data_IF_933746714700
#
_entry.id   IF_933746714700
#
_cell.length_a   1.000
_cell.length_b   1.000
_cell.length_c   1.000
_cell.angle_alpha   90.00
_cell.angle_beta   90.00
_cell.angle_gamma   90.00
#
_symmetry.space_group_name_H-M   'P 1'
#
loop_
_entity.id
_entity.type
_entity.pdbx_description
1 polymer ?
#
# COMPACT_ATOMS: atom_id res chain seq x y z
N UNK A 1 0.67 8.66 8.37
CA UNK A 1 1.61 9.61 8.31
C UNK A 1 2.64 9.78 6.74
N UNK A 2 3.18 11.33 7.16
CA UNK A 2 3.23 11.95 5.82
C UNK A 2 4.59 11.37 5.24
N UNK A 3 4.75 10.14 5.08
CA UNK A 3 5.96 9.52 4.24
C UNK A 3 5.88 9.99 2.91
N UNK A 4 4.84 9.96 2.21
CA UNK A 4 4.43 10.29 1.26
C UNK A 4 4.92 11.85 0.76
N UNK A 5 4.43 13.08 1.19
CA UNK A 5 5.34 14.34 1.19
C UNK A 5 6.44 14.66 1.68
N UNK A 6 7.59 13.32 1.97
CA UNK A 6 8.53 13.26 2.53
C UNK A 6 8.85 13.89 3.70
N UNK A 7 8.12 14.44 4.53
CA UNK A 7 8.52 15.07 5.89
C UNK A 7 8.84 14.49 6.83
N UNK A 8 9.51 12.48 6.58
CA UNK A 8 9.84 11.88 7.35
C UNK A 8 10.50 11.16 6.62
N UNK A 9 11.67 11.39 6.50
CA UNK A 9 12.95 9.90 5.39
C UNK A 9 12.99 9.32 6.50
N UNK A 10 12.58 7.76 5.89
CA UNK A 10 12.53 6.64 6.20
C UNK A 10 14.14 6.37 5.83
N UNK A 11 14.40 5.30 6.70
CA UNK A 11 15.95 5.18 7.14
C UNK A 11 16.06 3.32 6.44
N UNK A 12 16.39 2.79 5.31
CA UNK A 12 16.43 1.68 4.55
C UNK A 12 17.90 1.07 5.65
N UNK A 13 18.53 1.21 6.62
CA UNK A 13 19.17 0.38 7.54
C UNK A 13 18.03 0.57 9.05
N UNK A 14 16.93 0.86 8.97
CA UNK A 14 16.25 0.42 10.67
C UNK A 14 14.76 -0.16 9.68
N UNK A 15 14.93 -1.66 10.52
CA UNK A 15 14.56 -2.59 10.33
C UNK A 15 12.80 -2.41 9.73
N UNK A 16 12.18 -1.75 10.48
CA UNK A 16 10.39 -1.61 10.08
C UNK A 16 10.48 -0.55 8.80
N UNK A 17 10.77 0.55 8.45
CA UNK A 17 11.54 1.36 7.70
C UNK A 17 11.58 0.51 6.42
N UNK A 18 12.62 -0.32 6.48
CA UNK A 18 13.10 -1.28 5.62
C UNK A 18 12.28 -2.03 5.08
N UNK A 19 11.46 -2.45 6.16
CA UNK A 19 10.08 -3.41 5.19
C UNK A 19 8.98 -2.99 4.46
N UNK A 20 8.93 -0.99 4.88
CA UNK A 20 7.98 -0.90 4.05
C UNK A 20 8.46 -0.27 2.55
N UNK A 21 10.01 0.12 2.43
CA UNK A 21 10.68 0.12 1.17
C UNK A 21 10.77 -0.93 0.38
N UNK A 22 10.97 -2.11 1.26
CA UNK A 22 10.81 -3.71 0.25
C UNK A 22 9.86 -3.73 0.03
N UNK A 23 8.63 -3.55 0.71
CA UNK A 23 7.38 -4.06 0.48
C UNK A 23 6.68 -3.02 -0.70
N UNK A 24 7.20 -1.79 -0.76
CA UNK A 24 7.00 -0.96 -1.97
C UNK A 24 7.35 -1.36 -3.52
N UNK A 25 8.97 -1.55 -3.22
CA UNK A 25 9.35 -2.19 -4.04
C UNK A 25 9.36 -3.41 -4.71
N UNK A 26 8.44 -4.44 -3.87
CA UNK A 26 7.97 -5.59 -4.30
C UNK A 26 6.42 -5.16 -5.07
N UNK A 27 5.71 -4.32 -4.50
CA UNK A 27 4.41 -3.98 -4.93
C UNK A 27 4.68 -3.73 -6.52
N UNK A 28 5.94 -3.07 -7.17
CA UNK A 28 6.37 -2.57 -8.07
C UNK A 28 6.78 -3.82 -8.94
N UNK A 29 7.03 -4.62 -8.39
CA UNK A 29 7.90 -5.94 -9.53
C UNK A 29 9.40 -5.93 -9.27
N UNK A 30 9.55 -5.06 -8.67
CA UNK A 30 11.20 -4.33 -8.53
C UNK A 30 11.70 -5.25 -7.67
N UNK A 31 11.09 -5.59 -6.59
CA UNK A 31 11.59 -6.35 -5.27
C UNK A 31 11.34 -7.94 -4.92
N UNK A 32 11.72 -9.18 -5.52
CA UNK A 32 11.53 -10.50 -5.20
C UNK A 32 11.83 -11.14 -4.18
N UNK A 33 12.18 -10.23 -3.39
CA UNK A 33 12.90 -10.98 -1.83
C UNK A 33 12.30 -11.11 -0.69
N UNK A 34 12.75 -11.37 0.64
CA UNK A 34 11.62 -11.42 1.80
C UNK A 34 11.49 -10.05 2.18
N UNK A 35 10.47 -9.71 2.74
CA UNK A 35 10.14 -8.49 3.39
C UNK A 35 11.22 -8.55 4.61
N UNK A 36 12.27 -8.78 5.05
CA UNK A 36 12.38 -8.69 5.89
C UNK A 36 13.35 -7.93 7.14
N UNK A 37 13.41 -6.82 6.29
CA UNK A 37 13.45 -5.33 7.19
C UNK A 37 15.24 -5.24 7.06
N UNK A 38 16.05 -6.92 6.45
CA UNK A 38 17.42 -6.68 6.06
C UNK A 38 17.77 -5.74 4.67
N UNK A 39 18.01 -4.89 4.86
CA UNK A 39 18.67 -4.07 3.69
C UNK A 39 19.95 -4.56 3.18
N UNK A 40 19.96 -5.67 2.08
CA UNK A 40 20.93 -6.36 1.51
C UNK A 40 20.92 -6.08 -0.36
N UNK A 41 22.02 -6.89 -0.72
CA UNK A 41 21.69 -6.76 -1.76
C UNK A 41 20.63 -6.54 -3.31
N UNK A 42 19.46 -7.99 -2.86
CA UNK A 42 18.49 -7.45 -3.33
C UNK A 42 17.34 -6.43 -3.21
N UNK A 43 17.69 -5.77 -2.24
CA UNK A 43 16.93 -4.54 -2.13
C UNK A 43 17.78 -3.21 -2.35
N UNK A 44 19.13 -3.53 -2.51
CA UNK A 44 19.77 -2.58 -3.27
C UNK A 44 19.81 -2.51 -5.11
N UNK A 45 19.76 -3.51 -5.61
CA UNK A 45 19.17 -4.01 -6.44
C UNK A 45 17.50 -3.39 -7.35
N UNK A 46 17.25 -3.45 -6.45
CA UNK A 46 15.42 -3.08 -6.31
C UNK A 46 15.56 -1.40 -6.68
N UNK A 47 16.01 -0.63 -5.70
CA UNK A 47 16.67 0.91 -5.63
C UNK A 47 16.72 1.00 -6.64
N UNK A 48 18.40 0.49 -6.81
CA UNK A 48 18.95 0.63 -8.36
C UNK A 48 18.06 0.88 -9.54
N UNK A 49 17.35 -0.04 -9.60
CA UNK A 49 16.40 -0.60 -10.85
C UNK A 49 15.22 0.50 -10.55
N UNK A 50 14.54 0.83 -9.42
CA UNK A 50 13.30 1.70 -9.33
C UNK A 50 13.96 3.51 -9.54
N UNK A 51 15.48 3.49 -9.41
CA UNK A 51 15.89 4.94 -9.79
C UNK A 51 16.19 4.89 -11.25
N UNK A 52 16.79 4.32 -11.67
CA UNK A 52 17.27 4.12 -13.22
C UNK A 52 16.03 4.02 -14.14
N UNK A 53 14.74 3.62 -13.50
CA UNK A 53 13.67 3.95 -14.77
C UNK A 53 13.09 5.37 -14.38
N UNK A 54 13.19 5.70 -13.46
CA UNK A 54 12.60 6.76 -12.75
C UNK A 54 13.88 8.42 -13.86
N UNK A 55 14.58 7.85 -14.45
CA UNK A 55 15.97 8.66 -14.11
C UNK A 55 16.42 9.38 -13.08
N UNK A 56 16.37 8.78 -11.54
CA UNK A 56 17.06 9.58 -11.01
C UNK A 56 18.42 9.45 -10.57
N UNK A 57 19.43 9.94 -10.03
CA UNK A 57 20.85 10.13 -9.98
C UNK A 57 20.87 8.83 -8.49
N UNK A 58 22.39 9.20 -8.42
CA UNK A 58 22.88 7.95 -7.24
C UNK A 58 22.31 6.91 -6.85
N UNK A 59 22.44 5.96 -7.84
CA UNK A 59 21.30 4.17 -8.23
C UNK A 59 21.11 3.76 -6.33
N UNK A 60 22.27 3.88 -5.52
CA UNK A 60 21.81 3.24 -4.30
C UNK A 60 22.01 4.14 -3.17
N UNK A 61 21.47 5.63 -3.44
CA UNK A 61 21.32 6.44 -2.50
C UNK A 61 19.86 6.81 -2.26
N UNK A 62 19.79 6.79 -1.09
CA UNK A 62 18.23 6.66 -0.15
C UNK A 62 17.75 8.00 0.35
N UNK A 63 16.67 9.18 -0.19
CA UNK A 63 16.66 10.29 -0.38
C UNK A 63 15.78 10.54 -0.41
N UNK A 64 15.13 12.00 -0.08
CA UNK A 64 13.98 12.58 0.04
C UNK A 64 13.26 12.53 -1.14
N UNK A 65 13.57 12.39 -2.10
CA UNK A 65 13.15 12.63 -3.56
C UNK A 65 12.75 11.61 -4.21
N UNK A 66 13.90 10.24 -3.45
CA UNK A 66 13.48 8.90 -3.92
C UNK A 66 12.62 8.33 -3.52
N UNK A 67 11.95 8.58 -2.14
CA UNK A 67 11.03 8.44 -1.31
C UNK A 67 9.96 8.93 -1.65
N UNK A 68 9.66 10.31 -1.80
CA UNK A 68 8.58 10.94 -2.26
C UNK A 68 7.99 9.93 -3.88
N UNK A 69 8.75 9.60 -4.68
CA UNK A 69 8.54 9.24 -5.82
C UNK A 69 8.18 7.88 -5.73
N UNK A 70 9.04 6.79 -4.90
CA UNK A 70 8.86 5.80 -4.10
C UNK A 70 6.91 5.11 -3.91
N UNK A 71 6.99 6.13 -2.74
CA UNK A 71 5.57 6.20 -2.11
C UNK A 71 4.59 7.18 -2.55
N UNK A 72 4.99 7.74 -3.97
CA UNK A 72 4.14 8.99 -4.80
C UNK A 72 3.11 7.63 -5.35
N UNK A 73 1.61 7.10 -4.58
CA UNK A 73 0.52 7.10 -5.07
C UNK A 73 -0.60 8.31 -5.08
N UNK A 74 -0.95 7.97 -5.87
CA UNK A 74 -2.35 8.61 -5.96
C UNK A 74 -1.94 10.16 -6.72
N UNK A 75 -3.13 9.98 -8.29
CA UNK A 75 -3.47 11.43 -8.86
C UNK A 75 -3.62 11.92 -7.70
N UNK A 76 -3.25 13.36 -7.52
CA UNK A 76 -3.27 14.36 -6.80
C UNK A 76 -5.18 14.63 -6.39
N UNK A 77 -5.35 14.69 -7.55
CA UNK A 77 -7.21 14.41 -7.84
C UNK A 77 -7.89 13.64 -6.90
N UNK A 78 -8.59 13.64 -6.13
CA UNK A 78 -9.46 12.63 -5.23
C UNK A 78 -10.48 11.97 -6.13
N UNK A 79 -11.08 12.76 -7.48
CA UNK A 79 -11.85 12.25 -7.53
C UNK A 79 -11.50 10.80 -8.85
N UNK A 80 -10.36 11.57 -9.44
CA UNK A 80 -9.14 10.77 -10.31
C UNK A 80 -8.95 9.43 -9.81
N UNK A 81 -8.79 9.49 -8.34
CA UNK A 81 -8.60 8.54 -7.26
C UNK A 81 -9.32 7.22 -6.65
N UNK A 82 -10.50 7.80 -6.96
CA UNK A 82 -11.82 7.06 -6.62
C UNK A 82 -11.80 6.68 -7.64
N UNK A 83 -12.02 6.82 -8.49
CA UNK A 83 -12.48 6.26 -10.01
C UNK A 83 -11.32 5.23 -10.22
N UNK A 84 -10.10 5.32 -10.22
CA UNK A 84 -9.30 4.61 -10.58
C UNK A 84 -9.22 3.35 -9.90
N UNK A 85 -9.80 3.26 -8.36
CA UNK A 85 -10.15 2.06 -7.24
C UNK A 85 -10.94 1.45 -7.39
N UNK A 86 -12.37 2.17 -7.97
CA UNK A 86 -13.94 1.85 -8.09
C UNK A 86 -13.41 1.35 -9.43
N UNK A 87 -12.79 1.62 -10.72
CA UNK A 87 -12.70 0.21 -11.72
C UNK A 87 -11.05 -0.48 -11.44
N UNK A 88 -10.59 -0.84 -10.59
CA UNK A 88 -9.96 -1.56 -10.45
C UNK A 88 -8.74 -1.29 -10.85
N UNK A 89 -8.39 0.09 -11.12
CA UNK A 89 -7.02 0.37 -12.21
C UNK A 89 -5.65 0.28 -11.09
N UNK A 90 -5.94 0.70 -10.02
CA UNK A 90 -5.46 0.61 -8.65
C UNK A 90 -6.13 0.02 -7.71
N UNK A 91 -4.90 -1.50 -7.31
CA UNK A 91 -5.20 -2.43 -6.45
C UNK A 91 -4.76 -2.13 -5.18
N UNK A 92 -5.69 -1.91 -4.31
CA UNK A 92 -5.30 -1.27 -2.86
C UNK A 92 -4.97 -2.60 -2.02
N UNK A 93 -4.11 -2.48 -1.28
CA UNK A 93 -3.52 -3.68 -0.57
C UNK A 93 -3.62 -3.50 1.02
N UNK A 94 -4.39 -4.50 2.05
CA UNK A 94 -4.64 -4.00 3.04
C UNK A 94 -3.54 -4.20 4.03
N UNK A 95 -2.75 -4.50 3.08
CA UNK A 95 -0.99 -4.85 4.48
C UNK A 95 -0.58 -3.29 4.51
N UNK A 96 -0.87 -2.43 3.30
CA UNK A 96 -0.15 -0.83 3.32
C UNK A 96 -1.15 0.05 4.39
N UNK A 97 -0.55 0.71 4.95
CA UNK A 97 -1.35 1.27 6.02
C UNK A 97 -1.92 2.59 5.51
N UNK A 98 -1.65 3.02 4.09
CA UNK A 98 -2.65 4.13 3.52
C UNK A 98 -3.29 3.52 2.58
N UNK A 99 -3.70 2.24 2.12
CA UNK A 99 -4.87 1.32 1.49
C UNK A 99 -5.77 0.75 2.30
N UNK A 100 -5.23 0.70 3.87
CA UNK A 100 -5.88 -0.15 5.09
C UNK A 100 -6.70 1.51 4.98
N UNK A 101 -6.54 2.27 5.20
CA UNK A 101 -6.93 3.40 5.87
C UNK A 101 -8.35 3.54 4.84
N UNK A 102 -8.44 3.60 3.45
CA UNK A 102 -9.14 3.77 2.34
C UNK A 102 -10.38 2.50 2.33
N UNK A 103 -9.68 0.97 2.66
CA UNK A 103 -10.64 0.15 3.08
C UNK A 103 -11.41 0.37 4.11
N UNK A 104 -11.21 0.56 5.40
CA UNK A 104 -11.43 0.73 6.64
C UNK A 104 -12.44 2.08 6.48
N UNK A 105 -11.77 2.54 6.10
CA UNK A 105 -12.92 4.08 5.70
C UNK A 105 -14.07 3.81 4.51
N UNK A 106 -14.34 3.12 3.49
CA UNK A 106 -15.09 2.70 3.08
C UNK A 106 -15.72 1.22 3.65
N UNK A 107 -15.51 0.43 4.53
CA UNK A 107 -15.70 -0.37 5.50
C UNK A 107 -16.83 0.67 6.19
N UNK A 108 -16.20 1.36 6.71
CA UNK A 108 -17.26 2.21 7.40
C UNK A 108 -18.18 2.66 7.28
N UNK A 109 -17.83 3.28 6.09
CA UNK A 109 -19.25 4.17 5.83
C UNK A 109 -20.45 3.20 5.01
N UNK A 110 -20.22 2.30 4.85
CA UNK A 110 -21.04 1.06 4.42
C UNK A 110 -21.56 0.32 5.79
N UNK A 111 -20.84 1.14 7.28
CA UNK A 111 -21.79 0.50 8.02
C UNK A 111 -21.02 -1.22 8.61
N UNK A 112 -20.11 -1.91 8.45
CA UNK A 112 -19.49 -3.08 8.75
C UNK A 112 -18.40 -2.94 9.36
N UNK A 113 -17.11 -1.55 9.68
CA UNK A 113 -16.55 -1.37 10.51
C UNK A 113 -16.65 0.09 11.34
N UNK A 114 -16.32 -0.85 12.90
CA UNK A 114 -16.68 0.27 13.84
C UNK A 114 -15.20 0.83 14.82
N UNK A 115 -14.39 0.12 14.49
CA UNK A 115 -13.12 0.63 14.20
C UNK A 115 -12.57 1.64 13.93
N UNK A 116 -11.28 2.25 14.93
CA UNK A 116 -10.69 3.27 14.40
C UNK A 116 -9.63 3.33 13.22
N UNK A 117 -10.07 4.02 12.16
CA UNK A 117 -9.62 4.42 10.78
C UNK A 117 -7.75 4.76 11.10
N UNK A 118 -7.42 3.53 11.22
CA UNK A 118 -5.61 3.47 11.49
C UNK A 118 -4.65 3.02 11.01
N UNK A 119 -5.26 2.13 9.65
CA UNK A 119 -4.32 1.98 8.67
C UNK A 119 -4.00 0.51 9.05
N UNK A 120 -4.02 -0.38 10.37
CA UNK A 120 -3.70 -1.55 10.79
C UNK A 120 -4.49 -2.62 10.35
N UNK A 121 -4.30 -3.51 9.55
CA UNK A 121 -5.26 -4.87 9.60
C UNK A 121 -5.31 -6.04 10.24
N UNK A 122 -5.97 -5.65 11.29
CA UNK A 122 -6.36 -6.72 12.56
C UNK A 122 -7.53 -7.12 12.50
N UNK A 123 -7.78 -7.90 13.44
CA UNK A 123 -9.48 -8.44 13.55
C UNK A 123 -10.21 -7.80 13.28
N UNK A 124 -10.61 -6.51 13.73
CA UNK A 124 -11.38 -6.19 13.31
C UNK A 124 -11.59 -5.63 12.14
N UNK A 125 -10.73 -5.16 11.18
CA UNK A 125 -10.79 -4.83 10.04
C UNK A 125 -10.93 -6.17 9.14
N UNK A 126 -10.76 -7.81 9.52
CA UNK A 126 -10.60 -9.35 8.86
C UNK A 126 -12.06 -9.26 8.94
N UNK A 127 -13.03 -9.57 10.35
CA UNK A 127 -14.24 -8.77 10.49
C UNK A 127 -15.10 -7.91 9.90
N UNK A 128 -14.63 -7.01 9.18
CA UNK A 128 -15.60 -6.59 8.52
C UNK A 128 -15.50 -6.97 7.41
N UNK A 129 -14.47 -6.70 6.73
CA UNK A 129 -14.14 -7.64 5.64
C UNK A 129 -15.14 -8.91 5.11
N UNK A 130 -14.64 -9.81 6.31
CA UNK A 130 -16.05 -11.39 6.17
C UNK A 130 -17.40 -10.20 6.05
N UNK A 131 -18.08 -9.83 6.74
CA UNK A 131 -19.00 -9.23 7.13
C UNK A 131 -19.65 -8.82 5.72
N UNK A 132 -18.61 -7.75 4.84
CA UNK A 132 -18.83 -7.22 3.75
C UNK A 132 -18.94 -8.61 2.61
N UNK A 133 -18.43 -9.42 2.82
CA UNK A 133 -18.25 -10.29 1.42
C UNK A 133 -19.26 -11.21 1.71
N UNK A 134 -19.12 -11.67 2.79
CA UNK A 134 -21.33 -12.42 3.12
C UNK A 134 -22.23 -11.64 2.69
N UNK A 135 -22.60 -10.30 3.16
CA UNK A 135 -23.38 -9.53 2.76
C UNK A 135 -23.95 -9.36 1.54
N UNK A 136 -22.55 -9.57 1.19
CA UNK A 136 -22.54 -8.93 -1.18
C UNK A 136 -22.16 -10.94 -1.53
N UNK A 137 -22.54 -11.95 -1.25
CA UNK A 137 -22.11 -13.25 -1.79
C UNK A 137 -21.13 -13.55 -2.38
N UNK A 138 -19.99 -12.67 -1.74
CA UNK A 138 -18.62 -12.77 -2.16
C UNK A 138 -17.87 -14.63 -1.68
N UNK A 139 -16.94 -14.99 -2.51
CA UNK A 139 -16.15 -16.36 -2.27
C UNK A 139 -15.16 -15.93 -0.99
N UNK A 140 -14.13 -16.60 -0.48
CA UNK A 140 -13.08 -16.33 0.58
C UNK A 140 -13.49 -15.32 1.35
N UNK A 141 -14.18 -15.18 2.49
CA UNK A 141 -14.33 -14.31 3.11
C UNK A 141 -13.55 -13.72 4.20
N UNK A 142 -11.93 -14.16 4.10
CA UNK A 142 -11.26 -13.17 4.86
C UNK A 142 -10.36 -12.69 3.70
N UNK A 143 -10.11 -13.31 2.23
CA UNK A 143 -8.93 -12.90 1.44
C UNK A 143 -9.35 -11.39 0.70
N UNK A 144 -8.73 -10.59 0.87
CA UNK A 144 -8.35 -9.03 0.04
C UNK A 144 -7.97 -9.93 -1.63
N UNK A 145 -9.01 -9.11 -2.23
CA UNK A 145 -9.04 -9.63 -4.00
C UNK A 145 -9.73 -8.37 -4.97
N UNK A 146 -9.04 -8.34 -6.16
CA UNK A 146 -9.87 -7.60 -6.99
C UNK A 146 -11.63 -7.51 -7.06
N UNK A 147 -11.93 -8.63 -6.99
CA UNK A 147 -13.73 -8.55 -6.87
C UNK A 147 -13.99 -8.36 -5.96
N UNK A 148 -13.57 -7.79 -4.75
CA UNK A 148 -13.85 -7.43 -3.71
C UNK A 148 -13.66 -6.04 -3.58
N UNK A 149 -12.57 -5.55 -3.98
CA UNK A 149 -12.42 -4.02 -4.20
C UNK A 149 -13.30 -3.29 -4.98
N UNK A 150 -13.42 -4.07 -6.35
CA UNK A 150 -14.75 -3.64 -7.29
C UNK A 150 -16.26 -3.55 -6.77
N UNK A 151 -16.64 -4.80 -5.25
CA UNK A 151 -17.97 -4.50 -5.06
C UNK A 151 -17.84 -3.53 -3.74
N UNK A 152 -16.76 -3.30 -2.97
CA UNK A 152 -16.25 -2.54 -2.11
C UNK A 152 -16.64 -1.17 -2.43
N UNK A 153 -16.02 -0.57 -3.83
CA UNK A 153 -15.70 1.10 -4.00
C UNK A 153 -16.87 1.40 -5.54
N UNK A 154 -17.76 0.31 -5.89
CA UNK A 154 -18.83 0.74 -6.75
C UNK A 154 -19.67 2.21 -6.23
#
# INVERSE_FOLDING_TARGET
MAISNGEILLNPKAKEDAKLIQHRLSDLGLYKGPIDGIWGKGSEAALKSFKTENALPHPLRWDRETQMLLFREMPSDPEVMKRAIARGEIILNPLIPQDAKLIQGRLAELGFYQGTIDGIWGKGSEAALKAFKERNGLENPTQWDKETQLNLFR
#
